data_IF_663519969393
#
_entry.id   IF_663519969393
#
_cell.length_a   1.000
_cell.length_b   1.000
_cell.length_c   1.000
_cell.angle_alpha   90.00
_cell.angle_beta   90.00
_cell.angle_gamma   90.00
#
_symmetry.space_group_name_H-M   'P 1'
#
loop_
_entity.id
_entity.type
_entity.pdbx_description
1 polymer ?
#
# COMPACT_ATOMS: atom_id res chain seq x y z
N UNK A 1 -8.96 -3.38 -13.28
CA UNK A 1 -10.00 -3.51 -12.58
C UNK A 1 -10.94 -2.68 -13.41
N UNK A 2 -12.62 -3.39 -13.67
CA UNK A 2 -13.70 -2.75 -14.33
C UNK A 2 -15.15 -3.27 -13.90
N UNK A 3 -15.68 -1.98 -13.13
CA UNK A 3 -16.98 -2.35 -12.36
C UNK A 3 -17.90 -2.80 -12.92
N UNK A 4 -18.03 -2.44 -14.52
CA UNK A 4 -19.35 -2.38 -15.20
C UNK A 4 -18.82 -2.99 -16.57
N UNK A 5 -19.33 -3.64 -17.38
CA UNK A 5 -19.14 -3.66 -18.86
C UNK A 5 -18.69 -2.51 -19.79
N UNK A 6 -19.68 -1.61 -19.35
CA UNK A 6 -19.77 -0.08 -20.19
C UNK A 6 -18.66 0.29 -19.22
N UNK A 7 -18.23 0.48 -18.58
CA UNK A 7 -17.02 1.17 -17.39
C UNK A 7 -15.81 1.06 -18.19
N UNK A 8 -14.69 2.17 -18.55
CA UNK A 8 -13.57 1.94 -19.26
C UNK A 8 -13.02 1.32 -17.91
N UNK A 9 -11.69 0.18 -18.18
CA UNK A 9 -10.64 -0.61 -17.12
C UNK A 9 -10.01 0.69 -16.42
N UNK A 10 -9.42 0.47 -15.35
CA UNK A 10 -8.85 1.68 -14.20
C UNK A 10 -7.94 0.34 -13.75
N UNK A 11 -6.67 1.22 -13.25
CA UNK A 11 -6.09 0.60 -12.20
C UNK A 11 -6.14 1.02 -10.96
N UNK A 12 -6.16 0.35 -10.05
CA UNK A 12 -6.65 0.65 -8.33
C UNK A 12 -5.35 -0.46 -7.87
N UNK A 13 -4.58 0.47 -7.63
CA UNK A 13 -3.14 -0.03 -6.53
C UNK A 13 -3.85 0.00 -5.15
N UNK A 14 -4.65 -1.60 -4.83
CA UNK A 14 -4.86 -2.08 -3.02
C UNK A 14 -3.58 -1.94 -2.61
N UNK A 15 -2.81 -1.67 -1.44
CA UNK A 15 -1.93 -1.63 -0.66
C UNK A 15 -2.26 -2.09 0.87
N UNK A 16 -1.67 -1.69 1.68
CA UNK A 16 -2.23 -1.73 3.16
C UNK A 16 -2.31 -0.24 3.43
N UNK A 17 -3.46 0.31 4.18
CA UNK A 17 -3.69 1.53 4.28
C UNK A 17 -2.85 2.05 5.92
N UNK A 18 -2.63 0.90 6.27
CA UNK A 18 -1.94 1.70 7.69
C UNK A 18 -3.21 2.09 8.92
N UNK A 19 -4.27 1.88 8.75
CA UNK A 19 -5.24 1.62 9.39
C UNK A 19 -5.75 2.65 11.17
N UNK A 20 -6.17 3.43 10.90
CA UNK A 20 -6.08 4.07 12.75
C UNK A 20 -7.05 3.12 13.47
N UNK A 21 -7.83 2.30 13.20
CA UNK A 21 -8.23 1.21 14.10
C UNK A 21 -8.30 -0.32 13.54
N UNK A 22 -6.96 -0.82 13.10
CA UNK A 22 -6.81 -1.68 12.25
C UNK A 22 -7.13 -2.98 12.74
N UNK A 23 -8.40 -3.49 12.47
CA UNK A 23 -8.81 -5.22 13.00
C UNK A 23 -7.56 -6.44 12.81
N UNK A 24 -6.78 -6.08 11.98
CA UNK A 24 -5.86 -7.06 11.59
C UNK A 24 -4.89 -6.77 13.26
N UNK A 25 -4.66 -6.04 13.90
CA UNK A 25 -3.62 -5.98 15.04
C UNK A 25 -4.71 -6.93 16.33
N UNK A 26 -5.97 -6.52 16.49
CA UNK A 26 -7.08 -6.76 17.19
C UNK A 26 -6.95 -8.36 17.37
N UNK A 27 -6.98 -9.29 16.30
CA UNK A 27 -6.93 -10.56 16.11
C UNK A 27 -5.65 -11.28 15.91
N UNK A 28 -4.31 -10.30 16.07
CA UNK A 28 -2.88 -11.70 16.40
C UNK A 28 -3.06 -11.93 17.99
N UNK A 29 -3.13 -13.26 18.32
CA UNK A 29 -2.99 -14.14 19.71
C UNK A 29 -1.87 -13.81 19.64
N UNK A 30 -0.51 -13.13 19.34
CA UNK A 30 0.81 -12.94 19.74
C UNK A 30 1.34 -11.49 19.70
N UNK A 31 0.41 -10.75 19.65
CA UNK A 31 0.42 -9.18 18.91
C UNK A 31 1.87 -9.65 17.72
N UNK A 32 2.06 -10.12 16.94
CA UNK A 32 3.23 -9.65 16.15
C UNK A 32 2.82 -8.92 15.15
N UNK A 33 1.49 -8.25 15.34
CA UNK A 33 1.23 -6.81 14.51
C UNK A 33 0.68 -5.83 15.05
N UNK A 34 1.30 -4.55 15.52
CA UNK A 34 0.60 -3.65 16.35
C UNK A 34 1.38 -2.39 15.37
N UNK A 35 0.50 -1.32 16.33
CA UNK A 35 0.28 0.00 15.90
C UNK A 35 1.49 0.89 17.17
N UNK A 36 2.55 1.58 15.73
CA UNK A 36 3.61 2.25 16.41
C UNK A 36 2.64 3.57 16.86
N UNK A 37 3.44 4.82 17.63
CA UNK A 37 2.98 5.48 17.80
C UNK A 37 2.93 6.68 16.83
N UNK A 38 3.95 6.79 15.19
CA UNK A 38 3.88 7.35 14.52
C UNK A 38 2.84 6.54 13.12
N UNK A 39 1.62 5.77 13.34
CA UNK A 39 0.58 5.75 13.30
C UNK A 39 0.55 4.52 11.87
N UNK A 40 2.13 3.97 12.25
CA UNK A 40 2.30 2.62 10.96
C UNK A 40 1.61 1.93 11.98
N UNK A 41 0.90 0.43 10.72
CA UNK A 41 0.49 -0.54 11.87
C UNK A 41 2.23 -1.36 11.32
N UNK A 42 2.91 -1.98 12.14
CA UNK A 42 4.11 -3.06 12.11
C UNK A 42 3.81 -4.12 12.29
N UNK A 43 4.71 -5.30 11.81
CA UNK A 43 4.60 -6.75 11.62
C UNK A 43 6.44 -6.99 12.47
N UNK A 44 6.11 -7.40 13.28
CA UNK A 44 6.99 -7.93 13.96
C UNK A 44 7.21 -9.85 13.56
N UNK A 45 8.21 -9.78 12.70
CA UNK A 45 8.66 -11.23 12.00
C UNK A 45 9.05 -12.15 12.68
N UNK A 46 9.76 -12.04 13.72
CA UNK A 46 10.44 -13.00 14.87
C UNK A 46 9.28 -13.25 15.52
N UNK A 47 8.48 -12.78 15.98
CA UNK A 47 7.26 -13.35 17.11
C UNK A 47 5.51 -13.51 16.02
N UNK A 48 6.01 -13.63 14.82
CA UNK A 48 4.74 -14.32 13.90
C UNK A 48 4.81 -15.54 13.64
N UNK A 49 3.71 -16.08 14.13
CA UNK A 49 3.71 -17.61 14.21
C UNK A 49 2.74 -18.25 13.10
N UNK A 50 2.77 -17.66 12.15
CA UNK A 50 2.04 -17.97 10.57
C UNK A 50 0.21 -18.06 10.62
N UNK A 51 -0.30 -17.95 11.44
CA UNK A 51 -1.72 -18.40 11.78
C UNK A 51 -2.73 -17.51 10.57
N UNK A 52 -2.31 -16.72 10.28
CA UNK A 52 -2.86 -16.21 9.00
C UNK A 52 -4.58 -15.61 9.87
N UNK A 53 -4.78 -14.96 10.86
CA UNK A 53 -5.90 -14.33 11.25
C UNK A 53 -5.71 -12.93 10.60
N UNK A 54 -4.55 -12.45 10.62
CA UNK A 54 -4.52 -11.19 10.37
C UNK A 54 -4.57 -10.73 8.88
N UNK A 55 -4.60 -11.88 7.73
CA UNK A 55 -4.80 -11.70 6.63
C UNK A 55 -6.75 -11.54 6.39
N UNK A 56 -7.32 -12.80 7.53
CA UNK A 56 -8.88 -12.84 7.05
C UNK A 56 -9.30 -11.51 7.90
N UNK A 57 -8.73 -11.09 8.95
CA UNK A 57 -9.34 -9.92 9.18
C UNK A 57 -9.09 -8.31 8.30
N UNK A 58 -8.68 -8.58 7.57
CA UNK A 58 -8.35 -7.72 7.03
C UNK A 58 -9.00 -7.07 5.51
N UNK A 59 -10.18 -5.89 5.67
CA UNK A 59 -11.23 -6.23 4.61
C UNK A 59 -10.65 -5.61 3.34
N UNK A 60 -9.37 -5.48 3.27
CA UNK A 60 -8.34 -4.61 1.95
C UNK A 60 -7.95 -5.85 1.68
N UNK A 61 -7.78 -7.18 1.41
CA UNK A 61 -6.73 -8.16 1.32
C UNK A 61 -5.08 -7.70 1.48
N UNK A 62 -4.70 -7.09 2.07
CA UNK A 62 -3.41 -6.19 2.24
C UNK A 62 -2.48 -6.48 2.73
N UNK A 63 -2.88 -8.06 2.96
CA UNK A 63 -1.44 -9.04 3.57
C UNK A 63 -1.71 -9.95 2.85
N UNK A 64 0.04 -10.48 2.82
CA UNK A 64 0.33 -11.72 2.37
C UNK A 64 1.18 -12.71 2.84
N UNK A 65 0.87 -14.24 2.70
CA UNK A 65 1.59 -15.11 3.69
C UNK A 65 2.88 -15.73 2.68
N UNK A 66 3.62 -15.57 3.70
CA UNK A 66 5.51 -16.31 2.99
C UNK A 66 5.00 -17.75 2.52
N UNK A 67 4.61 -18.28 2.34
CA UNK A 67 4.38 -19.70 2.15
C UNK A 67 6.16 -20.43 1.94
N UNK A 68 7.40 -19.82 2.06
CA UNK A 68 8.81 -20.25 1.03
C UNK A 68 8.69 -20.10 -0.46
N UNK A 69 9.69 -19.30 -0.43
CA UNK A 69 9.49 -20.09 -1.84
C UNK A 69 11.30 -20.10 -2.07
N UNK A 70 11.78 -21.41 -2.99
CA UNK A 70 13.12 -21.46 -3.26
C UNK A 70 13.93 -20.65 -3.82
N UNK A 71 13.91 -19.19 -4.31
CA UNK A 71 14.44 -18.69 -5.29
C UNK A 71 14.36 -17.35 -4.85
N UNK A 72 13.18 -17.30 -3.73
CA UNK A 72 13.34 -15.75 -3.11
C UNK A 72 14.37 -16.10 -1.84
N UNK A 73 14.09 -17.06 -1.10
CA UNK A 73 15.28 -17.24 -0.10
C UNK A 73 16.58 -17.30 -0.86
N UNK A 74 16.83 -17.78 -1.85
CA UNK A 74 18.10 -17.88 -2.63
C UNK A 74 18.31 -16.16 -3.00
N UNK A 75 17.76 -15.82 -3.55
CA UNK A 75 17.95 -13.86 -3.66
C UNK A 75 18.34 -13.23 -2.29
N UNK A 76 17.83 -13.24 -1.33
CA UNK A 76 17.77 -13.13 0.19
C UNK A 76 19.23 -13.53 0.36
N UNK A 77 19.75 -15.03 0.12
CA UNK A 77 21.18 -15.24 1.10
C UNK A 77 22.01 -14.59 0.02
N UNK A 78 21.93 -14.46 -1.06
CA UNK A 78 22.82 -13.89 -1.62
C UNK A 78 23.34 -12.61 -1.51
N UNK A 79 22.22 -11.62 -1.15
CA UNK A 79 22.30 -10.29 -0.61
C UNK A 79 22.37 -10.04 0.58
N UNK A 80 22.14 -10.63 1.44
CA UNK A 80 22.44 -10.66 3.14
C UNK A 80 22.61 -9.35 3.80
N UNK A 81 23.77 -8.53 2.79
CA UNK A 81 24.61 -7.73 3.66
C UNK A 81 24.13 -6.28 2.32
N UNK A 82 23.54 -6.41 1.28
CA UNK A 82 23.66 -5.30 0.41
C UNK A 82 22.45 -4.20 0.99
N UNK A 83 22.82 -3.42 1.49
CA UNK A 83 22.28 -2.15 2.12
C UNK A 83 21.80 -1.11 0.79
N UNK A 84 22.77 -1.67 -0.34
CA UNK A 84 22.81 -0.75 -1.53
C UNK A 84 21.75 -0.96 -2.71
N UNK A 85 21.17 -2.16 -2.52
CA UNK A 85 20.24 -2.49 -3.80
C UNK A 85 18.96 -1.91 -2.98
N UNK A 86 18.22 -1.28 -4.04
CA UNK A 86 16.84 -0.83 -3.56
C UNK A 86 15.83 -1.79 -3.65
N UNK A 87 15.86 -2.65 -4.02
CA UNK A 87 15.31 -3.86 -4.12
C UNK A 87 15.05 -4.76 -2.88
N UNK A 88 16.67 -4.68 -2.59
CA UNK A 88 17.26 -5.19 -1.02
C UNK A 88 16.45 -4.54 0.00
N UNK A 89 15.13 -4.74 0.46
CA UNK A 89 14.62 -5.03 1.46
C UNK A 89 15.30 -5.68 2.63
N UNK A 90 16.62 -5.12 3.07
CA UNK A 90 17.68 -5.43 3.86
C UNK A 90 16.86 -5.69 5.22
N UNK A 91 16.61 -6.75 6.00
CA UNK A 91 16.22 -7.17 7.39
C UNK A 91 15.03 -7.99 7.29
N UNK A 92 14.63 -8.89 7.88
CA UNK A 92 14.30 -10.34 7.91
C UNK A 92 12.34 -10.25 7.72
N UNK A 93 12.13 -9.33 6.62
CA UNK A 93 10.35 -8.63 6.50
C UNK A 93 10.02 -9.63 5.77
N UNK A 94 10.38 -10.79 5.73
CA UNK A 94 9.39 -12.25 4.72
C UNK A 94 10.00 -13.18 5.33
N UNK A 95 10.29 -13.86 6.47
CA UNK A 95 10.96 -15.02 6.84
C UNK A 95 9.43 -16.38 6.23
N UNK A 96 10.08 -17.39 5.99
CA UNK A 96 9.08 -18.25 5.31
C UNK A 96 8.12 -18.74 6.60
N UNK A 97 7.17 -18.67 6.29
CA UNK A 97 6.07 -19.18 7.77
C UNK A 97 4.96 -17.65 8.27
N UNK A 98 5.44 -16.12 7.64
CA UNK A 98 5.19 -15.15 8.38
C UNK A 98 4.54 -14.47 6.97
N UNK A 99 3.66 -13.36 8.27
CA UNK A 99 2.80 -12.96 7.11
C UNK A 99 3.52 -11.36 6.75
N UNK A 100 3.77 -10.69 5.84
CA UNK A 100 4.28 -9.58 5.03
C UNK A 100 2.76 -8.90 4.62
N UNK A 101 3.68 -7.26 4.86
CA UNK A 101 2.55 -6.54 3.84
C UNK A 101 3.55 -5.22 3.38
N UNK A 102 2.74 -4.00 2.82
CA UNK A 102 3.24 -2.98 2.62
C UNK A 102 3.46 -2.21 4.34
N UNK A 103 4.56 -1.59 4.54
CA UNK A 103 5.12 -1.15 5.52
C UNK A 103 4.96 0.35 5.87
N UNK A 104 4.94 0.87 4.70
CA UNK A 104 5.38 2.20 4.09
C UNK A 104 6.81 2.42 4.30
N UNK A 105 7.84 1.22 3.56
CA UNK A 105 9.35 1.43 3.62
C UNK A 105 9.47 2.35 4.81
N UNK A 106 9.49 1.53 6.23
CA UNK A 106 9.78 1.86 7.50
C UNK A 106 11.96 2.09 7.65
N UNK A 107 12.41 1.48 6.99
CA UNK A 107 13.76 1.53 6.86
C UNK A 107 14.17 2.63 6.17
N UNK A 108 13.52 3.04 4.81
CA UNK A 108 13.67 4.39 4.03
C UNK A 108 13.11 5.34 5.17
N UNK A 109 12.14 5.55 5.26
CA UNK A 109 11.97 6.59 5.94
C UNK A 109 12.46 7.07 7.66
N UNK A 110 13.10 6.01 8.06
CA UNK A 110 14.57 6.29 9.06
C UNK A 110 15.51 6.74 8.71
N UNK A 111 15.94 6.72 7.44
CA UNK A 111 16.84 7.18 6.69
C UNK A 111 17.06 8.84 5.82
N UNK A 112 15.25 9.20 6.18
CA UNK A 112 14.68 10.14 5.88
C UNK A 112 14.75 10.13 3.97
N UNK A 113 14.35 9.18 3.80
CA UNK A 113 14.04 8.80 2.36
C UNK A 113 12.70 8.33 1.83
N UNK A 114 11.97 9.00 0.81
CA UNK A 114 10.77 8.58 0.66
C UNK A 114 10.47 6.97 0.13
N UNK A 115 9.93 6.51 0.60
CA UNK A 115 9.03 5.15 -0.12
C UNK A 115 9.31 4.80 -1.06
N UNK A 116 9.75 3.92 -1.29
CA UNK A 116 9.96 3.22 -3.05
C UNK A 116 8.71 3.70 -3.85
N UNK A 117 8.00 3.02 -3.84
CA UNK A 117 6.59 3.08 -4.45
C UNK A 117 6.32 4.46 -4.88
N UNK A 118 6.75 5.87 -4.06
CA UNK A 118 6.49 6.97 -4.63
C UNK A 118 7.95 7.53 -5.27
N UNK A 119 9.20 7.04 -5.36
CA UNK A 119 10.12 7.86 -5.81
C UNK A 119 10.06 6.54 -7.53
N UNK A 120 9.73 5.52 -7.69
CA UNK A 120 9.65 4.50 -8.58
C UNK A 120 7.82 5.05 -9.60
N UNK A 121 7.68 5.96 -8.68
CA UNK A 121 6.31 6.18 -9.95
C UNK A 121 6.68 6.91 -10.95
N UNK A 122 6.51 6.69 -12.56
CA UNK A 122 7.04 7.37 -13.19
C UNK A 122 5.70 8.55 -13.35
N UNK A 123 4.58 8.71 -13.05
CA UNK A 123 4.01 9.66 -13.35
C UNK A 123 3.34 10.49 -11.99
N UNK A 124 4.57 10.18 -10.89
CA UNK A 124 4.44 10.91 -9.93
C UNK A 124 3.10 10.89 -8.76
N UNK A 125 2.40 9.72 -9.28
CA UNK A 125 0.54 9.60 -9.00
C UNK A 125 0.53 9.29 -7.31
N UNK A 126 1.77 8.62 -6.77
CA UNK A 126 1.51 8.36 -5.02
C UNK A 126 2.20 9.36 -4.43
N UNK A 127 1.54 9.74 -3.34
CA UNK A 127 1.98 11.01 -2.36
C UNK A 127 2.22 10.70 -1.14
N UNK A 128 3.28 10.38 -0.22
CA UNK A 128 3.64 10.49 0.89
C UNK A 128 4.11 11.63 2.08
N UNK A 129 3.68 11.36 3.22
CA UNK A 129 3.79 12.34 3.90
C UNK A 129 3.32 12.14 5.32
N UNK A 130 3.44 13.06 6.07
CA UNK A 130 2.70 13.34 7.37
C UNK A 130 1.30 14.27 7.74
N UNK A 131 0.58 13.46 8.10
CA UNK A 131 -1.00 14.39 8.24
C UNK A 131 -0.98 15.76 9.19
N UNK A 132 -0.09 15.28 10.31
CA UNK A 132 0.29 16.60 11.84
C UNK A 132 0.85 17.53 10.85
N UNK A 133 1.64 17.63 10.21
CA UNK A 133 2.38 18.35 9.49
C UNK A 133 1.47 18.92 8.15
N UNK A 134 0.48 18.42 8.06
CA UNK A 134 -0.64 18.56 7.05
C UNK A 134 0.43 18.90 5.19
N UNK A 135 1.24 18.08 4.83
CA UNK A 135 2.33 17.88 4.09
C UNK A 135 2.42 16.37 3.68
N UNK A 136 2.08 16.48 2.10
CA UNK A 136 2.32 15.24 1.29
C UNK A 136 3.46 15.25 0.00
N UNK A 137 4.29 14.73 -0.27
CA UNK A 137 4.92 14.41 -1.53
C UNK A 137 5.43 13.54 -2.74
N UNK A 138 5.71 14.02 -3.90
CA UNK A 138 6.14 12.28 -4.23
C UNK A 138 7.68 12.50 -4.70
N UNK A 139 8.31 13.76 -3.99
CA UNK A 139 9.63 14.44 -4.46
C UNK A 139 9.92 15.32 -5.51
N UNK A 140 9.14 15.31 -6.27
CA UNK A 140 8.95 16.46 -6.95
C UNK A 140 8.56 17.82 -6.68
N UNK A 141 7.12 17.56 -6.35
CA UNK A 141 5.76 18.69 -5.97
C UNK A 141 5.95 17.69 -4.35
N UNK A 142 5.13 19.09 -3.71
CA UNK A 142 4.72 19.17 -2.36
C UNK A 142 3.90 20.05 -2.18
N UNK A 143 2.54 18.89 -1.58
CA UNK A 143 0.92 19.32 -1.20
C UNK A 143 0.76 19.76 0.35
N UNK A 144 -0.27 20.33 0.13
CA UNK A 144 -0.84 20.63 1.52
C UNK A 144 -2.16 19.83 1.39
N UNK A 145 -1.70 18.67 2.76
CA UNK A 145 -3.15 17.35 2.67
C UNK A 145 -4.36 18.19 2.04
N UNK A 146 -4.66 18.82 3.55
CA UNK A 146 -6.25 18.85 3.67
C UNK A 146 -6.66 19.65 2.56
N UNK A 147 -5.85 20.70 1.73
CA UNK A 147 -5.86 21.38 0.44
C UNK A 147 -6.47 20.27 -0.56
N UNK A 148 -5.33 19.31 -0.79
CA UNK A 148 -5.36 18.54 -1.91
C UNK A 148 -6.62 17.74 -2.10
N UNK A 149 -6.94 17.42 -0.32
CA UNK A 149 -8.44 16.10 -0.13
C UNK A 149 -9.52 16.54 -0.70
N UNK A 150 -9.33 17.97 -0.29
CA UNK A 150 -10.35 19.18 -0.14
C UNK A 150 -10.99 19.03 -2.13
N UNK A 151 -9.46 19.71 -2.66
CA UNK A 151 -9.93 20.25 -3.97
C UNK A 151 -10.06 19.40 -4.84
N UNK A 152 -9.73 17.62 -4.45
CA UNK A 152 -9.68 16.95 -5.42
C UNK A 152 -11.09 15.96 -5.12
N UNK A 153 -11.33 16.09 -4.14
CA UNK A 153 -12.64 15.42 -3.57
C UNK A 153 -11.78 13.86 -3.17
N UNK A 154 -10.95 13.78 -2.43
CA UNK A 154 -10.31 12.96 -1.59
C UNK A 154 -11.28 11.59 -0.90
N UNK A 155 -10.93 10.46 -1.15
CA UNK A 155 -11.35 9.18 -0.47
C UNK A 155 -10.96 8.37 0.26
N UNK A 156 -11.67 7.73 1.57
CA UNK A 156 -11.27 6.36 1.92
C UNK A 156 -11.98 5.32 1.27
N UNK A 157 -11.13 3.93 1.14
CA UNK A 157 -11.89 3.10 0.68
C UNK A 157 -12.73 2.34 1.79
N UNK A 158 -13.63 1.20 1.81
CA UNK A 158 -14.58 0.94 3.00
C UNK A 158 -14.52 1.99 4.04
N UNK A 159 -15.05 3.24 4.16
CA UNK A 159 -15.04 4.24 5.15
C UNK A 159 -16.04 3.32 5.99
N UNK A 160 -16.92 3.41 5.56
CA UNK A 160 -18.37 2.25 6.21
C UNK A 160 -17.64 1.42 7.60
N UNK A 161 -16.62 0.80 7.14
CA UNK A 161 -15.96 -0.32 7.69
C UNK A 161 -15.39 0.18 9.37
N UNK A 162 -15.46 1.63 9.68
CA UNK A 162 -15.10 2.20 10.33
C UNK A 162 -13.05 2.03 10.67
N UNK A 163 -12.81 1.29 10.21
CA UNK A 163 -11.05 1.05 10.26
C UNK A 163 -10.29 2.11 9.89
N UNK A 164 -11.13 3.44 9.78
CA UNK A 164 -10.42 4.69 9.42
C UNK A 164 -8.90 4.80 8.43
N UNK A 165 -9.09 4.03 7.09
CA UNK A 165 -7.61 4.08 6.41
C UNK A 165 -6.85 5.59 6.85
N UNK A 166 -5.14 5.37 6.36
CA UNK A 166 -4.63 6.55 6.66
C UNK A 166 -4.08 6.64 5.05
N UNK A 167 -4.24 5.87 3.76
CA UNK A 167 -4.43 5.75 2.57
C UNK A 167 -5.67 7.01 1.69
N UNK A 168 -5.13 7.63 1.12
CA UNK A 168 -6.37 8.39 0.66
C UNK A 168 -6.28 8.42 -1.05
N UNK A 169 -7.78 7.69 -1.47
CA UNK A 169 -7.26 7.93 -3.27
C UNK A 169 -8.08 9.40 -3.96
N UNK A 170 -7.32 9.66 -4.53
CA UNK A 170 -7.56 11.04 -5.49
C UNK A 170 -8.21 10.51 -6.55
N UNK A 171 -9.87 10.98 -6.54
CA UNK A 171 -10.58 10.87 -8.10
C UNK A 171 -10.23 11.27 -8.96
N UNK A 172 -10.05 10.26 -10.91
CA UNK A 172 -9.46 10.98 -11.52
C UNK A 172 -9.98 12.29 -12.05
N UNK A 173 -8.95 13.24 -12.32
CA UNK A 173 -9.58 14.83 -13.01
C UNK A 173 -8.62 14.77 -14.12
N UNK A 174 -9.27 15.65 -15.04
CA UNK A 174 -8.42 16.30 -16.49
C UNK A 174 -7.82 14.71 -16.76
N UNK A 175 -8.41 14.16 -17.68
CA UNK A 175 -7.94 12.90 -18.43
C UNK A 175 -6.82 13.19 -19.76
N UNK A 176 -5.80 13.19 -19.53
CA UNK A 176 -4.35 13.43 -20.63
C UNK A 176 -5.46 12.90 -22.18
N UNK A 177 -6.00 11.88 -22.11
CA UNK A 177 -6.53 11.39 -23.35
C UNK A 177 -8.65 11.92 -23.61
N UNK A 178 -8.68 12.10 -24.49
CA UNK A 178 -10.50 12.31 -24.69
C UNK A 178 -10.43 11.10 -24.24
N UNK A 179 -11.61 10.97 -23.58
CA UNK A 179 -12.92 9.88 -23.71
C UNK A 179 -13.01 9.47 -25.16
N UNK A 180 -12.39 8.44 -25.90
CA UNK A 180 -13.46 8.04 -26.99
C UNK A 180 -14.10 7.25 -26.90
N UNK A 181 -15.56 7.91 -27.08
CA UNK A 181 -16.68 6.37 -26.77
C UNK A 181 -16.80 5.28 -28.07
N UNK A 182 -16.58 4.33 -26.49
CA UNK A 182 -16.59 3.19 -27.90
C UNK A 182 -17.85 3.10 -29.01
N UNK A 183 -17.61 3.70 -29.99
CA UNK A 183 -18.45 3.35 -31.10
C UNK A 183 -18.77 1.64 -31.05
N UNK A 184 -20.45 1.27 -31.16
CA UNK A 184 -20.66 0.55 -30.96
C UNK A 184 -20.18 -1.22 -31.38
N UNK A 185 -18.85 -1.19 -31.87
CA UNK A 185 -18.13 -2.25 -32.72
C UNK A 185 -18.09 -2.80 -31.81
N UNK A 186 -17.98 -2.88 -30.79
CA UNK A 186 -17.61 -3.79 -29.51
C UNK A 186 -18.77 -4.83 -29.47
N UNK A 187 -20.08 -4.46 -29.39
CA UNK A 187 -21.23 -5.02 -28.92
C UNK A 187 -21.73 -5.54 -29.94
N UNK A 188 -21.21 -5.66 -31.25
CA UNK A 188 -22.00 -6.71 -32.58
C UNK A 188 -21.44 -7.11 -33.00
N UNK A 189 -20.51 -8.39 -32.54
CA UNK A 189 -20.31 -9.87 -32.01
C UNK A 189 -20.84 -11.35 -31.42
N UNK A 190 -21.91 -11.45 -31.74
CA UNK A 190 -22.99 -12.46 -31.23
C UNK A 190 -22.25 -13.58 -32.34
#
# INVERSE_FOLDING_TARGET
MQDSPLAAPYWFPTMCYHCDNPPCTKVCPVDATFKRSDGIVAMDYERCIGCKFCIAACPYSARTFNFGRPEQVKYSEEHKNDTSDPNHCAIPYAQEGTVAKCDFCTERSEKGLLPACVVECPNGAILHGDELEDVVTNGEETFRLSKLLKDRAGYRQFEELGTKPRVYYLPPVARNFPFEDATEAHNTKE
#
